data_IF_231187462390
#
_entry.id   IF_231187462390
#
_cell.length_a   1.000
_cell.length_b   1.000
_cell.length_c   1.000
_cell.angle_alpha   90.00
_cell.angle_beta   90.00
_cell.angle_gamma   90.00
#
_symmetry.space_group_name_H-M   'P 1'
#
loop_
_entity.id
_entity.type
_entity.pdbx_description
1 polymer ?
#
# COMPACT_ATOMS: atom_id res chain seq x y z
N UNK A 1 24.03 21.15 41.04
CA UNK A 1 23.40 20.80 40.91
C UNK A 1 23.18 20.15 39.20
N UNK A 2 22.47 19.08 38.98
CA UNK A 2 22.71 18.24 38.00
C UNK A 2 21.34 18.27 37.46
N UNK A 3 21.11 19.36 36.15
CA UNK A 3 20.66 19.14 35.28
C UNK A 3 20.43 18.10 34.30
N UNK A 4 19.47 16.91 34.43
CA UNK A 4 19.50 16.21 33.50
C UNK A 4 18.49 16.40 32.43
N UNK A 5 19.60 16.59 31.10
CA UNK A 5 18.81 16.94 29.97
C UNK A 5 17.85 15.42 29.16
N UNK A 6 17.55 14.85 29.81
CA UNK A 6 17.08 13.63 29.68
C UNK A 6 16.10 13.04 30.23
N UNK A 7 15.39 14.11 31.44
CA UNK A 7 14.39 14.43 32.60
C UNK A 7 13.21 14.39 31.49
N UNK A 8 12.54 13.53 30.47
CA UNK A 8 11.38 13.84 29.78
C UNK A 8 10.51 12.87 31.13
N UNK A 9 9.57 13.31 31.22
CA UNK A 9 8.36 13.11 32.24
C UNK A 9 7.45 11.90 30.83
N UNK A 10 7.50 10.68 31.19
CA UNK A 10 6.77 10.16 30.52
C UNK A 10 5.53 10.13 31.48
N UNK A 11 4.76 10.71 31.09
CA UNK A 11 3.40 11.46 31.84
C UNK A 11 2.66 9.74 31.47
N UNK A 12 2.85 8.97 32.44
CA UNK A 12 1.77 7.67 32.19
C UNK A 12 0.21 8.11 32.16
N UNK A 13 0.19 7.81 30.67
CA UNK A 13 -1.80 8.24 30.42
C UNK A 13 -1.83 7.06 31.05
N UNK A 14 -3.12 6.89 32.52
CA UNK A 14 -3.56 6.03 33.29
C UNK A 14 -4.78 5.63 32.09
N UNK A 15 -4.27 4.87 31.15
CA UNK A 15 -5.34 3.82 30.08
C UNK A 15 -6.38 3.11 31.10
N UNK A 16 -7.23 4.30 31.03
CA UNK A 16 -8.24 2.89 31.47
C UNK A 16 -8.46 1.71 30.56
N UNK A 17 -8.46 0.19 31.31
CA UNK A 17 -8.39 -0.82 30.39
C UNK A 17 -9.78 -1.00 29.58
N UNK A 18 -9.43 -0.40 28.41
CA UNK A 18 -10.49 -0.62 27.50
C UNK A 18 -10.01 -2.23 27.47
N UNK A 19 -10.64 -3.37 27.14
CA UNK A 19 -10.90 -4.45 27.11
C UNK A 19 -9.64 -4.53 25.18
N UNK A 20 -8.79 -5.04 25.33
CA UNK A 20 -7.91 -5.45 24.18
C UNK A 20 -8.52 -6.19 23.59
N UNK A 21 -10.08 -5.80 22.23
CA UNK A 21 -10.21 -6.32 21.45
C UNK A 21 -9.04 -7.02 20.12
N UNK A 22 -8.93 -8.22 20.08
CA UNK A 22 -7.72 -8.40 19.39
C UNK A 22 -8.35 -7.95 17.95
N UNK A 23 -7.10 -7.48 17.34
CA UNK A 23 -7.11 -6.73 16.01
C UNK A 23 -7.27 -7.69 15.03
N UNK A 24 -8.41 -7.54 14.24
CA UNK A 24 -9.05 -8.52 12.84
C UNK A 24 -7.60 -8.37 12.13
N UNK A 25 -7.67 -10.06 11.08
CA UNK A 25 -6.57 -10.11 10.15
C UNK A 25 -6.96 -9.15 9.05
N UNK A 26 -5.76 -9.06 8.54
CA UNK A 26 -5.82 -7.99 6.84
C UNK A 26 -6.72 -9.10 6.29
N UNK A 27 -7.60 -8.10 4.77
CA UNK A 27 -7.89 -9.16 3.85
C UNK A 27 -7.15 -9.59 2.92
N UNK A 28 -7.45 -10.90 2.20
CA UNK A 28 -6.60 -10.99 1.12
C UNK A 28 -7.52 -10.40 -0.27
N UNK A 29 -7.77 -9.66 -0.26
CA UNK A 29 -8.90 -9.12 -1.63
C UNK A 29 -8.20 -9.39 -2.71
N UNK A 30 -6.53 -9.14 -2.94
CA UNK A 30 -5.74 -9.35 -4.00
C UNK A 30 -4.89 -10.62 -4.32
N UNK A 31 -5.24 -11.68 -4.01
CA UNK A 31 -4.83 -13.31 -3.65
C UNK A 31 -4.93 -13.44 -5.09
N UNK A 32 -3.57 -14.07 -6.27
CA UNK A 32 -3.45 -14.35 -7.31
C UNK A 32 -3.32 -12.87 -8.32
N UNK A 33 -3.28 -11.82 -7.49
CA UNK A 33 -3.62 -10.68 -8.76
C UNK A 33 -1.97 -10.04 -8.47
N UNK A 34 -1.48 -10.18 -9.89
CA UNK A 34 -0.11 -9.27 -10.13
C UNK A 34 -0.59 -8.38 -10.90
N UNK A 35 0.00 -7.24 -9.54
CA UNK A 35 -0.16 -5.60 -10.37
C UNK A 35 1.31 -4.95 -10.95
N UNK A 36 1.14 -4.70 -12.55
CA UNK A 36 2.01 -3.58 -13.10
C UNK A 36 1.88 -2.21 -12.49
N UNK A 37 2.58 -0.79 -12.12
CA UNK A 37 2.59 0.32 -12.23
C UNK A 37 2.85 1.29 -12.67
N UNK A 38 2.51 1.79 -13.53
CA UNK A 38 2.85 2.45 -15.09
C UNK A 38 2.20 3.65 -14.96
N UNK A 39 3.97 4.20 -15.19
CA UNK A 39 4.00 5.42 -15.10
C UNK A 39 4.24 6.31 -13.75
N UNK A 40 4.46 7.74 -13.64
CA UNK A 40 4.50 8.23 -12.96
C UNK A 40 3.41 8.82 -11.67
N UNK A 41 3.59 8.85 -10.53
CA UNK A 41 2.09 8.45 -9.66
C UNK A 41 2.76 10.47 -8.63
N UNK A 42 1.87 10.58 -8.31
CA UNK A 42 2.04 12.01 -7.45
C UNK A 42 2.99 11.53 -6.16
N UNK A 43 3.19 12.88 -5.79
CA UNK A 43 4.10 12.83 -4.12
C UNK A 43 3.32 11.78 -3.15
N UNK A 44 3.70 10.71 -2.41
CA UNK A 44 3.56 9.81 -1.68
C UNK A 44 2.28 8.84 -2.46
N UNK A 45 1.67 8.69 -3.36
CA UNK A 45 0.77 8.24 -3.80
C UNK A 45 1.44 6.57 -4.41
N UNK A 46 2.54 6.51 -5.02
CA UNK A 46 3.09 4.97 -5.59
C UNK A 46 3.40 4.24 -4.44
N UNK A 47 3.74 5.08 -3.38
CA UNK A 47 4.04 4.11 -1.71
C UNK A 47 2.59 4.13 -1.10
N UNK A 48 1.76 4.97 -1.39
CA UNK A 48 0.43 4.34 -0.81
C UNK A 48 0.01 3.10 -1.48
N UNK A 49 0.02 2.86 -2.58
CA UNK A 49 -0.43 1.95 -3.66
C UNK A 49 0.46 0.48 -3.51
N UNK A 50 1.75 0.81 -3.01
CA UNK A 50 2.51 -0.11 -2.74
C UNK A 50 2.07 -1.01 -1.27
N UNK A 51 1.76 -0.05 -0.46
CA UNK A 51 1.32 -0.26 0.88
C UNK A 51 -0.09 -1.40 0.70
N UNK A 52 -0.88 -0.62 -0.57
CA UNK A 52 -2.16 -0.99 -0.10
C UNK A 52 -2.13 -2.62 -1.27
N UNK A 53 -1.56 -2.52 -1.73
CA UNK A 53 -1.78 -3.90 -3.14
C UNK A 53 -0.88 -4.86 -1.90
N UNK A 54 0.14 -4.39 -1.51
CA UNK A 54 0.97 -5.47 -0.81
C UNK A 54 0.07 -6.20 0.67
N UNK A 55 -0.48 -5.21 1.41
CA UNK A 55 -1.00 -5.36 2.57
C UNK A 55 -2.40 -6.05 2.56
N UNK A 56 -3.18 -6.18 1.38
CA UNK A 56 -4.28 -7.03 1.11
C UNK A 56 -4.05 -8.17 -0.41
N UNK A 57 -1.99 -9.42 -0.32
CA UNK A 57 -2.28 -9.99 -0.66
C UNK A 57 -1.71 -10.05 -2.21
N UNK A 58 -1.70 -8.94 -2.56
CA UNK A 58 -1.03 -8.39 -4.00
C UNK A 58 0.17 -9.05 -4.70
N UNK A 59 0.80 -8.85 -5.83
CA UNK A 59 2.01 -9.35 -6.21
C UNK A 59 2.19 -8.40 -7.32
N UNK A 60 3.55 -7.61 -6.74
CA UNK A 60 4.19 -6.73 -7.90
C UNK A 60 5.00 -6.73 -8.43
N UNK A 61 4.58 -6.66 -9.96
CA UNK A 61 5.59 -7.08 -10.91
C UNK A 61 6.60 -6.19 -11.30
N UNK A 62 8.22 -6.65 -11.37
CA UNK A 62 9.09 -5.06 -11.21
C UNK A 62 8.84 -4.21 -13.16
N UNK A 63 8.46 -5.31 -13.91
CA UNK A 63 7.92 -4.71 -15.26
C UNK A 63 6.86 -5.72 -15.92
N UNK A 64 6.41 -5.13 -16.90
CA UNK A 64 5.16 -5.35 -17.54
C UNK A 64 5.47 -6.96 -18.55
N UNK A 65 4.97 -7.84 -17.97
CA UNK A 65 5.33 -9.20 -18.15
C UNK A 65 3.90 -10.40 -18.58
N UNK A 66 4.15 -11.18 -18.87
CA UNK A 66 2.88 -12.24 -19.17
C UNK A 66 2.23 -12.52 -18.10
N UNK A 67 2.73 -12.23 -16.22
CA UNK A 67 2.00 -12.88 -15.10
C UNK A 67 1.28 -11.32 -14.39
N UNK A 68 1.66 -10.61 -15.15
CA UNK A 68 0.52 -9.01 -14.89
C UNK A 68 -0.35 -9.34 -15.49
N UNK A 69 -1.78 -9.33 -14.25
CA UNK A 69 -3.47 -9.31 -14.18
C UNK A 69 -3.49 -7.78 -14.47
N UNK A 70 -3.12 -7.42 -14.06
CA UNK A 70 -3.60 -5.68 -13.37
C UNK A 70 -2.81 -4.38 -13.79
N UNK A 71 -2.91 -3.26 -14.92
CA UNK A 71 -1.90 -2.48 -15.22
C UNK A 71 -2.79 -1.69 -14.14
N UNK A 72 -1.71 -0.48 -13.20
CA UNK A 72 -2.82 0.48 -12.33
C UNK A 72 -1.66 1.77 -13.28
N UNK A 73 -2.44 2.69 -13.37
CA UNK A 73 -1.86 4.02 -14.14
C UNK A 73 -2.71 5.18 -13.54
N UNK A 74 -1.70 6.19 -13.04
CA UNK A 74 -2.46 7.59 -12.99
C UNK A 74 -2.51 8.44 -14.49
N UNK A 75 -1.87 8.00 -15.46
CA UNK A 75 -2.31 8.90 -16.72
C UNK A 75 -3.80 8.45 -17.52
N UNK A 76 -4.20 9.32 -18.47
CA UNK A 76 -5.29 9.42 -19.25
C UNK A 76 -5.41 7.87 -19.89
N UNK A 77 -6.40 8.03 -20.28
CA UNK A 77 -6.23 6.24 -21.31
C UNK A 77 -6.64 7.15 -22.09
N UNK A 78 -5.33 6.40 -23.35
CA UNK A 78 -4.59 6.72 -24.24
C UNK A 78 -5.08 5.68 -25.37
N UNK A 79 -5.81 6.57 -26.77
CA UNK A 79 -6.51 4.91 -27.79
C UNK A 79 -5.66 4.07 -28.06
N UNK A 80 -4.03 4.00 -27.52
CA UNK A 80 -3.09 3.27 -28.15
C UNK A 80 -3.04 1.71 -26.88
N UNK A 81 -3.62 2.48 -25.80
CA UNK A 81 -4.65 0.73 -25.08
C UNK A 81 -5.56 -0.07 -25.30
N UNK A 82 -5.99 0.42 -26.51
CA UNK A 82 -7.82 -0.70 -27.25
C UNK A 82 -7.06 -1.06 -28.10
N UNK A 83 -5.59 -0.94 -28.58
CA UNK A 83 -5.37 -1.86 -30.11
C UNK A 83 -4.37 -3.28 -29.70
N UNK A 84 -5.50 -3.92 -28.91
CA UNK A 84 -4.71 -5.20 -29.25
C UNK A 84 -6.23 -6.40 -28.60
N UNK A 85 -7.22 -6.24 -29.08
CA UNK A 85 -8.86 -6.65 -28.82
C UNK A 85 -9.25 -7.07 -30.31
N UNK A 86 -8.70 -7.05 -31.11
CA UNK A 86 -9.36 -8.09 -32.01
C UNK A 86 -9.32 -9.31 -32.44
N UNK A 87 -9.88 -10.16 -32.54
CA UNK A 87 -9.77 -11.68 -32.58
C UNK A 87 -8.77 -12.42 -34.01
#
# INVERSE_FOLDING_TARGET
PSSDPYGGSTEENEEEEEEEEPIPPLPDFFEDKTFFLHGDFGEGEGRLLLRYLTAFGGTLAPYMNDSVTHVVTAQEWEPAFTEVGRP
#
